data_IF_837605995393
#
_entry.id   IF_837605995393
#
_cell.length_a   1.000
_cell.length_b   1.000
_cell.length_c   1.000
_cell.angle_alpha   90.00
_cell.angle_beta   90.00
_cell.angle_gamma   90.00
#
_symmetry.space_group_name_H-M   'P 1'
#
loop_
_entity.id
_entity.type
_entity.pdbx_description
1 polymer ?
#
# COMPACT_ATOMS: atom_id res chain seq x y z
N UNK A 1 11.91 -13.11 9.75
CA UNK A 1 11.71 -11.75 9.03
C UNK A 1 12.94 -10.97 8.58
N UNK A 2 13.67 -11.18 7.53
CA UNK A 2 14.86 -10.49 7.49
C UNK A 2 14.46 -8.81 6.71
N UNK A 3 15.01 -7.84 6.69
CA UNK A 3 14.97 -6.54 6.57
C UNK A 3 14.06 -6.36 4.77
N UNK A 4 12.90 -6.68 4.27
CA UNK A 4 12.90 -6.82 3.07
C UNK A 4 12.47 -5.18 2.39
N UNK A 5 12.41 -4.17 3.60
CA UNK A 5 11.73 -3.19 2.88
C UNK A 5 12.80 -1.93 3.46
N UNK A 6 12.36 -0.93 2.48
CA UNK A 6 13.59 0.33 3.40
C UNK A 6 12.11 0.92 4.05
N UNK A 7 12.22 0.50 4.92
CA UNK A 7 11.06 1.17 6.11
C UNK A 7 11.07 2.53 6.30
N UNK A 8 12.10 3.39 5.60
CA UNK A 8 11.62 4.70 6.11
C UNK A 8 10.88 5.84 5.08
N UNK A 9 10.95 5.08 3.68
CA UNK A 9 10.26 5.89 2.99
C UNK A 9 8.59 5.35 2.65
N UNK A 10 8.44 3.74 3.27
CA UNK A 10 7.28 3.74 3.61
C UNK A 10 6.44 3.83 4.46
N UNK A 11 7.29 4.43 5.68
CA UNK A 11 6.80 4.78 7.14
C UNK A 11 6.42 6.45 6.47
N UNK A 12 7.43 6.94 5.64
CA UNK A 12 6.80 8.21 5.43
C UNK A 12 5.89 8.69 4.94
N UNK A 13 5.85 7.60 3.69
CA UNK A 13 4.28 7.92 3.06
C UNK A 13 2.53 7.40 3.68
N UNK A 14 2.97 6.95 4.62
CA UNK A 14 2.05 6.20 5.21
C UNK A 14 2.17 7.68 6.78
N UNK A 15 3.04 8.24 7.32
CA UNK A 15 2.32 9.30 8.15
C UNK A 15 1.84 10.33 7.14
N UNK A 16 2.14 10.30 5.70
CA UNK A 16 1.67 11.75 4.46
C UNK A 16 0.08 11.38 4.69
N UNK A 17 -0.24 9.56 4.50
CA UNK A 17 -1.71 9.45 4.13
C UNK A 17 -2.78 9.34 5.89
N UNK A 18 -1.83 9.22 6.96
CA UNK A 18 -1.78 9.57 8.06
C UNK A 18 -2.76 10.87 8.22
N UNK A 19 -1.96 12.00 7.95
CA UNK A 19 -2.04 13.34 8.16
C UNK A 19 -3.03 14.01 7.15
N UNK A 20 -3.12 13.52 5.70
CA UNK A 20 -4.15 13.13 5.06
C UNK A 20 -5.87 12.74 5.61
N UNK A 21 -5.77 11.88 6.30
CA UNK A 21 -7.29 11.33 7.24
C UNK A 21 -7.39 12.35 8.26
N UNK A 22 -6.29 13.22 9.30
CA UNK A 22 -7.11 13.81 9.93
C UNK A 22 -7.06 14.96 9.33
N UNK A 23 -6.82 15.46 8.07
CA UNK A 23 -7.11 16.42 7.38
C UNK A 23 -9.13 16.53 7.02
N UNK A 24 -9.19 15.36 6.70
CA UNK A 24 -10.57 14.56 6.36
C UNK A 24 -11.31 14.98 7.68
N UNK A 25 -10.71 14.60 8.84
CA UNK A 25 -11.58 14.63 10.15
C UNK A 25 -12.16 16.08 10.16
N UNK A 26 -10.98 16.52 10.00
CA UNK A 26 -11.29 18.14 10.89
C UNK A 26 -12.10 18.89 9.48
N UNK A 27 -12.15 18.55 8.05
CA UNK A 27 -12.78 18.92 7.43
C UNK A 27 -14.50 19.12 7.84
N UNK A 28 -14.70 17.76 8.51
CA UNK A 28 -15.78 17.04 8.77
C UNK A 28 -16.27 17.64 10.33
N UNK A 29 -15.61 17.88 10.79
CA UNK A 29 -16.05 18.96 12.41
C UNK A 29 -16.21 20.59 11.74
N UNK A 30 -15.33 20.73 10.69
CA UNK A 30 -15.54 22.08 10.11
C UNK A 30 -16.83 21.91 9.31
N UNK A 31 -18.13 21.35 8.83
CA UNK A 31 -19.11 21.07 8.69
C UNK A 31 -18.54 22.09 6.67
N UNK A 32 -17.21 21.41 6.03
CA UNK A 32 -16.99 21.24 4.96
C UNK A 32 -17.81 20.75 3.81
N UNK A 33 -17.89 21.08 2.44
CA UNK A 33 -18.86 20.66 1.52
C UNK A 33 -18.70 19.25 1.26
N UNK A 34 -19.28 18.41 0.89
CA UNK A 34 -19.43 16.93 0.18
C UNK A 34 -18.34 16.38 -0.38
N UNK A 35 -18.38 17.59 -1.56
CA UNK A 35 -17.71 17.19 -2.63
C UNK A 35 -15.88 17.29 -2.04
N UNK A 36 -16.01 18.56 -1.37
CA UNK A 36 -14.60 18.69 -1.26
C UNK A 36 -13.80 17.09 -0.16
N UNK A 37 -14.36 16.94 0.64
CA UNK A 37 -13.92 15.64 1.50
C UNK A 37 -14.06 14.51 0.28
N UNK A 38 -15.32 14.47 -0.43
CA UNK A 38 -14.62 13.13 -1.72
C UNK A 38 -13.64 12.97 -2.14
N UNK A 39 -13.23 14.31 -2.49
CA UNK A 39 -12.22 14.65 -3.33
C UNK A 39 -10.55 14.47 -2.55
N UNK A 40 -11.01 15.21 -1.29
CA UNK A 40 -9.37 14.42 -0.14
C UNK A 40 -9.54 12.47 -0.04
N UNK A 41 -10.67 12.13 0.37
CA UNK A 41 -10.85 10.81 0.17
C UNK A 41 -9.91 9.99 -0.69
N UNK A 42 -10.47 10.67 -1.90
CA UNK A 42 -10.23 9.96 -3.38
C UNK A 42 -8.56 10.47 -3.42
N UNK A 43 -7.86 11.23 -2.89
CA UNK A 43 -6.35 11.62 -3.25
C UNK A 43 -5.61 10.44 -1.63
N UNK A 44 -6.43 10.29 -0.59
CA UNK A 44 -5.70 9.40 0.56
C UNK A 44 -5.99 8.02 0.09
N UNK A 45 -6.93 7.24 -0.94
CA UNK A 45 -7.10 6.43 -1.20
C UNK A 45 -6.40 6.09 -2.38
N UNK A 46 -5.64 7.02 -3.42
CA UNK A 46 -4.94 6.74 -4.19
C UNK A 46 -3.26 7.19 -3.61
N UNK A 47 -3.12 7.97 -2.42
CA UNK A 47 -1.89 7.84 -2.12
C UNK A 47 -1.15 6.60 -0.94
N UNK A 48 -2.32 5.51 -0.56
CA UNK A 48 -2.60 4.49 0.08
C UNK A 48 -2.27 3.36 -0.90
N UNK A 49 -3.03 3.28 -2.15
CA UNK A 49 -2.97 2.32 -3.10
C UNK A 49 -1.30 2.58 -3.66
N UNK A 50 -0.85 3.79 -3.94
CA UNK A 50 0.58 3.62 -3.97
C UNK A 50 1.51 3.16 -3.13
N UNK A 51 1.28 3.44 -1.91
CA UNK A 51 2.21 2.78 -0.80
C UNK A 51 2.34 1.23 -1.25
N UNK A 52 1.18 0.84 -0.84
CA UNK A 52 1.03 -0.45 -1.19
C UNK A 52 1.80 -0.91 -2.62
N UNK A 53 1.55 -0.46 -3.29
CA UNK A 53 2.12 -1.13 -4.50
C UNK A 53 3.42 -0.86 -4.54
N UNK A 54 4.35 0.15 -4.07
CA UNK A 54 5.74 0.13 -3.71
C UNK A 54 6.00 -1.01 -2.86
N UNK A 55 5.02 -1.31 -1.47
CA UNK A 55 5.56 -2.71 -0.77
C UNK A 55 5.36 -3.88 -1.49
N UNK A 56 4.86 -4.10 -2.49
CA UNK A 56 3.85 -5.37 -3.17
C UNK A 56 5.75 -5.30 -4.00
N UNK A 57 5.99 -4.38 -4.84
CA UNK A 57 6.94 -4.51 -5.67
C UNK A 57 8.42 -4.76 -5.05
N UNK A 58 8.51 -3.93 -3.94
CA UNK A 58 9.78 -4.93 -3.05
C UNK A 58 9.54 -6.08 -2.30
N UNK A 59 8.25 -7.05 -2.25
CA UNK A 59 8.25 -8.31 -1.75
C UNK A 59 8.43 -8.70 -3.14
N UNK A 60 7.82 -8.67 -4.31
CA UNK A 60 8.19 -9.41 -5.34
C UNK A 60 9.73 -9.12 -5.33
N UNK A 61 10.67 -8.67 -5.87
CA UNK A 61 12.39 -8.36 -6.06
C UNK A 61 12.73 -8.94 -4.80
N UNK A 62 12.32 -8.83 -3.33
CA UNK A 62 13.59 -9.78 -2.47
C UNK A 62 13.07 -11.29 -1.70
N UNK A 63 11.34 -11.18 -1.84
CA UNK A 63 11.22 -12.39 -1.35
C UNK A 63 10.96 -13.67 -2.07
N UNK A 64 10.17 -13.11 -3.30
CA UNK A 64 10.07 -14.17 -4.48
C UNK A 64 11.20 -14.77 -5.22
N UNK A 65 11.85 -13.41 -5.68
CA UNK A 65 13.29 -13.61 -6.69
C UNK A 65 14.32 -14.74 -5.64
N UNK A 66 14.24 -14.95 -4.88
CA UNK A 66 15.44 -15.12 -3.33
C UNK A 66 14.77 -16.74 -3.08
N UNK A 67 13.38 -16.63 -3.20
CA UNK A 67 12.74 -18.25 -2.71
C UNK A 67 12.81 -18.65 -4.32
N UNK A 68 12.98 -18.61 -5.61
CA UNK A 68 12.87 -19.27 -6.70
C UNK A 68 14.25 -19.60 -6.67
N UNK A 69 14.98 -19.03 -6.58
CA UNK A 69 16.78 -19.58 -6.67
C UNK A 69 16.63 -21.34 -5.32
N UNK A 70 15.89 -21.25 -4.50
CA UNK A 70 15.94 -22.27 -3.37
C UNK A 70 14.42 -23.36 -3.26
N UNK A 71 13.93 -22.89 -3.88
CA UNK A 71 12.12 -23.48 -3.89
C UNK A 71 11.87 -24.29 -5.11
N UNK A 72 10.37 -24.71 -4.67
CA UNK A 72 9.27 -24.96 -5.76
C UNK A 72 8.64 -24.50 -6.37
N UNK A 73 9.04 -23.81 -7.44
CA UNK A 73 8.49 -22.59 -8.25
C UNK A 73 7.10 -22.77 -8.52
N UNK A 74 6.25 -23.69 -8.36
CA UNK A 74 4.75 -24.26 -7.81
C UNK A 74 4.77 -22.69 -6.57
N UNK A 75 5.01 -23.14 -5.69
CA UNK A 75 4.99 -22.64 -4.01
C UNK A 75 5.29 -21.10 -4.35
N UNK A 76 6.37 -20.68 -5.08
CA UNK A 76 6.42 -19.43 -5.22
C UNK A 76 5.73 -18.74 -6.14
N UNK A 77 5.32 -19.40 -6.99
CA UNK A 77 3.87 -18.23 -7.92
C UNK A 77 2.77 -18.63 -7.55
N UNK A 78 2.23 -19.37 -6.48
CA UNK A 78 1.34 -19.43 -5.49
C UNK A 78 1.32 -18.32 -4.44
N UNK A 79 2.61 -18.16 -3.89
CA UNK A 79 2.71 -16.90 -3.16
C UNK A 79 2.33 -15.20 -3.76
N UNK A 80 2.95 -15.53 -5.02
CA UNK A 80 2.60 -14.33 -6.16
C UNK A 80 1.60 -14.11 -6.20
N UNK A 81 0.74 -15.01 -6.72
CA UNK A 81 -0.28 -14.89 -7.42
C UNK A 81 -1.73 -14.03 -6.09
N UNK A 82 -1.71 -14.81 -4.93
CA UNK A 82 -2.19 -14.37 -3.86
C UNK A 82 -1.92 -13.02 -3.18
N UNK A 83 -0.27 -12.67 -3.47
CA UNK A 83 -0.15 -11.18 -3.26
C UNK A 83 -0.53 -10.44 -3.81
N UNK A 84 -0.96 -10.61 -5.68
CA UNK A 84 -1.36 -9.46 -6.36
C UNK A 84 -3.02 -9.72 -6.34
N UNK A 85 -3.72 -10.92 -5.91
CA UNK A 85 -5.34 -11.19 -5.96
C UNK A 85 -5.65 -9.88 -4.32
N UNK A 86 -5.02 -10.02 -3.86
CA UNK A 86 -5.13 -9.30 -2.32
C UNK A 86 -5.06 -7.61 -2.90
N UNK A 87 -4.15 -7.26 -3.31
CA UNK A 87 -3.63 -5.96 -4.10
C UNK A 87 -4.49 -5.51 -5.27
N UNK A 88 -4.87 -6.41 -5.87
CA UNK A 88 -5.74 -6.14 -6.84
C UNK A 88 -7.62 -6.08 -6.39
N UNK A 89 -8.26 -6.27 -5.38
CA UNK A 89 -9.34 -6.66 -4.52
C UNK A 89 -10.17 -5.05 -5.08
N UNK A 90 -9.43 -4.07 -4.72
CA UNK A 90 -9.90 -3.06 -4.50
C UNK A 90 -9.80 -2.17 -5.63
N UNK A 91 -10.32 -1.94 -6.94
CA UNK A 91 -10.41 -1.21 -7.72
C UNK A 91 -12.04 -1.24 -7.41
#
# INVERSE_FOLDING_TARGET
MGKCIDNSAVIKRLKRVEGQIRGIIKMIEEDKPCEDILIQIGASKAALHKTGQSILEEHLHHCVLDELKNGDEEVVMKKLISALNQFSKTL
#
